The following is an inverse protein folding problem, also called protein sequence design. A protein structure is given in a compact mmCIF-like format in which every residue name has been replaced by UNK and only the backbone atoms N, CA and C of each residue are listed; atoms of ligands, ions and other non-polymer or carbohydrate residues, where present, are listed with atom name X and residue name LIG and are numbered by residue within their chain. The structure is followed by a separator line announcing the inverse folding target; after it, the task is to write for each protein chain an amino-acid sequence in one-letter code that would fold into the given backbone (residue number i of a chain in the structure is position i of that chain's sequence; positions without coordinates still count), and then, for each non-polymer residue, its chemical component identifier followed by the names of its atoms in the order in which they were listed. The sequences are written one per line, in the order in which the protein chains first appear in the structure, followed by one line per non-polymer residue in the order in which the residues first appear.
data_IF_793869625445
#
_entry.id   IF_793869625445
#
_cell.length_a   1.000
_cell.length_b   1.000
_cell.length_c   1.000
_cell.angle_alpha   90.00
_cell.angle_beta   90.00
_cell.angle_gamma   90.00
#
_symmetry.space_group_name_H-M   'P 1'
#
loop_
_entity.id
_entity.type
_entity.pdbx_description
1 polymer ?
#
# COMPACT_ATOMS: atom_id res chain seq x y z
N UNK A 1 13.65 16.95 75.06
CA UNK A 1 13.05 16.87 73.56
C UNK A 1 12.50 16.01 72.97
N UNK A 2 12.39 15.12 73.64
CA UNK A 2 11.22 13.73 73.02
C UNK A 2 10.05 14.32 72.71
N UNK A 3 9.30 15.25 73.54
CA UNK A 3 7.98 15.73 73.23
C UNK A 3 8.05 16.75 72.48
N UNK A 4 8.83 17.23 72.03
CA UNK A 4 8.84 18.27 71.16
C UNK A 4 8.98 17.91 69.87
N UNK A 5 9.32 16.85 69.69
CA UNK A 5 9.64 15.71 68.44
C UNK A 5 7.94 15.13 67.96
N UNK A 6 7.43 14.84 68.76
CA UNK A 6 6.35 14.04 69.08
C UNK A 6 5.10 14.71 68.68
N UNK A 7 5.40 16.46 69.18
CA UNK A 7 4.56 17.47 68.89
C UNK A 7 4.42 18.02 67.49
N UNK A 8 5.76 18.19 66.95
CA UNK A 8 6.16 18.24 65.45
C UNK A 8 5.51 16.55 64.71
N UNK A 9 5.49 15.72 65.11
CA UNK A 9 5.71 14.78 63.91
C UNK A 9 4.22 14.67 63.61
N UNK A 10 3.34 14.54 64.91
CA UNK A 10 1.42 14.97 65.17
C UNK A 10 1.24 15.65 64.37
N UNK A 11 1.52 17.17 64.12
CA UNK A 11 1.02 18.88 63.73
C UNK A 11 1.64 17.87 62.19
N UNK A 12 2.54 17.28 62.05
CA UNK A 12 2.77 17.27 60.23
C UNK A 12 2.00 16.20 60.10
N UNK A 13 1.75 15.16 60.56
CA UNK A 13 0.58 14.37 60.24
C UNK A 13 -1.01 14.65 60.41
N UNK A 14 -1.28 15.41 60.57
CA UNK A 14 -2.36 16.30 60.85
C UNK A 14 -2.44 17.03 59.82
N UNK A 15 -1.63 18.30 59.22
CA UNK A 15 -1.50 18.27 58.30
C UNK A 15 -1.68 17.56 56.57
N UNK A 16 -0.76 16.78 56.80
CA UNK A 16 -1.03 15.95 55.51
C UNK A 16 -2.22 15.13 55.41
N UNK A 17 -3.03 14.70 56.60
CA UNK A 17 -4.45 14.58 56.47
C UNK A 17 -5.17 15.28 55.97
N UNK A 18 -5.28 16.50 56.59
CA UNK A 18 -6.09 18.06 55.86
C UNK A 18 -5.71 17.95 54.16
N UNK A 19 -4.48 17.80 53.85
CA UNK A 19 -4.35 18.42 52.36
C UNK A 19 -4.97 17.11 51.66
N UNK A 20 -4.49 15.80 52.30
CA UNK A 20 -5.27 14.41 51.43
C UNK A 20 -6.33 14.75 51.44
N UNK A 21 -7.20 14.99 52.40
CA UNK A 21 -8.89 15.29 52.36
C UNK A 21 -8.97 16.01 51.05
N UNK A 22 -8.79 17.26 51.48
CA UNK A 22 -8.73 18.44 50.22
C UNK A 22 -8.36 17.96 48.64
N UNK A 23 -7.65 17.39 48.71
CA UNK A 23 -7.00 16.76 47.55
C UNK A 23 -8.26 15.51 46.82
N UNK A 24 -8.84 14.76 47.71
CA UNK A 24 -9.35 14.13 47.29
C UNK A 24 -11.25 14.37 47.07
N UNK A 25 -11.54 15.53 48.01
CA UNK A 25 -12.60 16.39 47.91
C UNK A 25 -12.51 17.22 46.09
N UNK A 26 -11.55 17.68 45.99
CA UNK A 26 -10.85 18.15 44.54
C UNK A 26 -11.16 17.11 43.16
N UNK A 27 -10.47 15.80 43.55
CA UNK A 27 -10.18 14.98 42.87
C UNK A 27 -11.64 14.41 42.29
N UNK A 28 -12.94 14.03 42.96
CA UNK A 28 -14.01 13.93 43.03
C UNK A 28 -14.86 14.93 42.69
N UNK A 29 -14.61 16.13 42.85
CA UNK A 29 -15.85 17.28 42.08
C UNK A 29 -15.42 17.88 40.69
N UNK A 30 -14.29 17.91 40.54
CA UNK A 30 -13.20 18.12 39.47
C UNK A 30 -13.31 17.13 38.39
N UNK A 31 -13.11 15.89 39.06
CA UNK A 31 -12.61 14.78 37.59
C UNK A 31 -13.99 13.64 37.72
N UNK A 32 -14.54 13.33 39.03
CA UNK A 32 -15.22 12.08 38.97
C UNK A 32 -16.61 12.15 38.74
N UNK A 33 -17.15 13.65 39.31
CA UNK A 33 -18.20 14.01 38.73
C UNK A 33 -18.27 14.24 37.13
N UNK A 34 -17.74 15.61 36.51
CA UNK A 34 -17.94 15.51 35.48
C UNK A 34 -17.95 14.51 34.13
N UNK A 35 -16.94 13.26 35.01
CA UNK A 35 -17.00 12.13 33.88
C UNK A 35 -17.97 11.33 34.03
N UNK A 36 -18.33 11.18 35.06
CA UNK A 36 -20.13 10.61 35.15
C UNK A 36 -21.17 11.01 34.44
N UNK A 37 -21.37 12.78 34.53
CA UNK A 37 -22.23 13.16 33.57
C UNK A 37 -21.71 13.35 32.27
N UNK A 38 -20.70 12.90 32.27
CA UNK A 38 -20.24 12.71 30.18
C UNK A 38 -20.59 11.51 30.00
N UNK A 39 -20.56 10.65 30.75
CA UNK A 39 -20.74 9.09 30.10
C UNK A 39 -22.38 8.97 30.48
N UNK A 40 -23.14 10.17 31.11
CA UNK A 40 -24.94 9.59 31.35
C UNK A 40 -24.83 10.39 29.95
N UNK A 41 -24.83 11.27 29.97
CA UNK A 41 -24.93 12.36 28.26
C UNK A 41 -24.49 11.58 27.21
N UNK A 42 -23.28 10.63 27.41
CA UNK A 42 -23.12 9.98 25.98
C UNK A 42 -24.22 8.57 26.10
N UNK A 43 -24.74 8.04 26.66
CA UNK A 43 -25.61 6.83 27.28
C UNK A 43 -26.54 6.85 26.88
N UNK A 44 -27.21 8.65 27.20
CA UNK A 44 -28.31 8.76 26.85
C UNK A 44 -28.39 9.69 25.45
N UNK A 45 -27.20 10.17 24.70
CA UNK A 45 -27.32 10.66 23.27
C UNK A 45 -27.43 9.12 21.96
N UNK A 46 -26.65 7.90 22.65
CA UNK A 46 -27.11 6.66 22.34
C UNK A 46 -28.56 5.99 22.51
N UNK A 47 -29.45 5.94 23.54
CA UNK A 47 -30.27 5.57 23.74
C UNK A 47 -31.61 6.63 23.01
N UNK A 48 -31.18 7.65 22.59
CA UNK A 48 -31.91 8.77 21.98
C UNK A 48 -31.91 8.48 20.54
N UNK A 49 -31.17 7.75 19.71
CA UNK A 49 -31.01 7.02 18.47
C UNK A 49 -31.91 5.63 18.30
N UNK A 50 -33.09 6.61 17.82
CA UNK A 50 -33.90 5.71 17.54
C UNK A 50 -33.10 4.34 16.77
N UNK A 51 -33.71 3.16 16.67
CA UNK A 51 -32.91 1.74 16.44
C UNK A 51 -32.76 2.00 15.19
N UNK A 52 -34.20 2.40 14.16
CA UNK A 52 -34.45 2.69 12.61
C UNK A 52 -33.18 3.62 12.14
N UNK A 53 -32.38 4.18 12.81
CA UNK A 53 -31.72 5.23 12.19
C UNK A 53 -30.28 4.44 11.95
N UNK A 54 -29.79 3.39 12.79
CA UNK A 54 -28.67 2.14 12.80
C UNK A 54 -29.44 1.80 11.29
N UNK A 55 -30.18 0.96 11.38
CA UNK A 55 -30.33 0.53 10.07
C UNK A 55 -30.70 1.48 8.92
N UNK A 56 -30.97 2.37 8.75
CA UNK A 56 -30.74 3.64 8.11
C UNK A 56 -29.48 3.26 7.51
N UNK A 57 -28.57 3.96 8.65
CA UNK A 57 -27.24 3.96 7.94
C UNK A 57 -26.58 2.93 7.27
N UNK A 58 -27.12 1.67 7.63
CA UNK A 58 -26.70 0.45 7.30
C UNK A 58 -27.18 0.12 5.96
N UNK A 59 -28.41 0.13 5.77
CA UNK A 59 -29.26 -0.01 4.08
C UNK A 59 -28.36 0.53 3.45
N UNK A 60 -28.18 2.32 3.98
CA UNK A 60 -27.78 3.53 3.12
C UNK A 60 -26.50 2.63 2.75
N UNK A 61 -25.57 2.62 3.44
CA UNK A 61 -24.07 1.86 3.02
C UNK A 61 -23.86 1.02 2.28
N UNK A 62 -24.91 -0.15 2.61
CA UNK A 62 -24.76 -1.34 1.52
C UNK A 62 -25.72 -1.13 0.08
N UNK A 63 -26.52 -0.39 0.32
CA UNK A 63 -26.65 0.49 -0.96
C UNK A 63 -25.58 1.38 -2.00
N UNK A 64 -25.01 1.92 -1.67
CA UNK A 64 -24.17 2.74 -1.55
C UNK A 64 -22.50 1.44 -2.09
N UNK A 65 -22.58 0.49 -1.64
CA UNK A 65 -21.35 -0.39 -1.67
C UNK A 65 -22.38 -1.15 -2.91
N UNK A 66 -23.45 -1.62 -2.80
CA UNK A 66 -24.49 -2.14 -4.01
C UNK A 66 -24.16 -1.30 -5.28
N UNK A 67 -24.53 -0.23 -5.19
CA UNK A 67 -24.32 1.36 -7.03
C UNK A 67 -22.66 1.11 -7.11
N UNK A 68 -22.01 0.93 -5.95
CA UNK A 68 -20.20 1.31 -6.21
C UNK A 68 -19.97 -0.14 -6.97
N UNK A 69 -20.75 -1.31 -6.79
CA UNK A 69 -20.51 -2.16 -7.42
C UNK A 69 -21.23 -2.54 -8.55
N UNK A 70 -21.82 -2.11 -8.97
CA UNK A 70 -22.65 -2.44 -10.17
C UNK A 70 -22.28 -1.42 -11.33
N UNK A 71 -21.63 0.07 -10.98
CA UNK A 71 -20.87 0.75 -11.48
C UNK A 71 -19.56 0.73 -11.33
N UNK A 72 -18.59 0.33 -10.35
CA UNK A 72 -17.90 -0.07 -10.82
C UNK A 72 -16.86 -1.65 -10.85
N UNK A 73 -18.45 -2.35 -11.41
CA UNK A 73 -18.18 -3.75 -11.88
C UNK A 73 -17.69 -4.05 -13.41
N UNK A 74 -17.30 -2.76 -14.07
CA UNK A 74 -17.00 -2.71 -15.24
C UNK A 74 -14.89 -2.31 -15.07
N UNK A 75 -14.59 -2.56 -14.14
CA UNK A 75 -12.90 -2.32 -13.48
C UNK A 75 -12.40 -3.77 -13.09
N UNK A 76 -13.12 -4.48 -12.89
CA UNK A 76 -12.16 -5.70 -12.31
C UNK A 76 -12.63 -7.28 -12.08
N UNK A 77 -13.77 -7.27 -12.80
CA UNK A 77 -14.29 -8.50 -13.04
C UNK A 77 -13.06 -8.89 -13.96
N UNK A 78 -11.95 -9.48 -13.35
CA UNK A 78 -10.86 -11.07 -14.09
C UNK A 78 -12.28 -11.73 -14.65
N UNK A 79 -12.66 -11.67 -15.82
CA UNK A 79 -13.34 -12.31 -16.67
C UNK A 79 -12.76 -14.21 -16.25
N UNK A 80 -13.11 -14.80 -15.66
CA UNK A 80 -12.64 -15.82 -15.77
C UNK A 80 -14.07 -16.58 -16.90
N UNK A 81 -13.40 -16.30 -18.07
CA UNK A 81 -13.23 -16.91 -19.56
C UNK A 81 -13.01 -18.32 -19.08
N UNK A 82 -14.18 -18.58 -19.06
CA UNK A 82 -14.54 -20.09 -19.26
C UNK A 82 -14.66 -20.35 -20.95
N UNK A 83 -13.58 -19.87 -21.69
CA UNK A 83 -13.57 -19.80 -23.31
C UNK A 83 -12.40 -20.48 -23.44
N UNK A 84 -12.42 -21.84 -23.45
CA UNK A 84 -11.34 -23.14 -23.62
C UNK A 84 -10.94 -22.77 -25.04
N UNK A 85 -11.44 -21.81 -25.91
CA UNK A 85 -11.05 -21.62 -27.37
C UNK A 85 -9.80 -21.33 -28.27
N UNK A 86 -8.45 -20.45 -27.60
CA UNK A 86 -7.46 -20.29 -28.05
C UNK A 86 -6.45 -19.61 -26.84
N UNK A 87 -6.01 -20.44 -26.37
CA UNK A 87 -4.78 -20.71 -25.10
C UNK A 87 -3.61 -20.73 -25.97
N UNK A 88 -3.00 -20.15 -26.66
CA UNK A 88 -1.57 -19.95 -27.25
C UNK A 88 -0.61 -19.43 -26.69
N UNK A 89 0.48 -19.43 -26.64
CA UNK A 89 1.69 -18.20 -25.79
C UNK A 89 1.60 -16.90 -26.55
N UNK A 90 1.36 -17.09 -27.62
CA UNK A 90 1.29 -15.43 -28.35
C UNK A 90 0.00 -15.12 -27.93
N UNK A 91 -1.34 -15.15 -27.66
CA UNK A 91 -2.60 -14.74 -26.93
C UNK A 91 -2.12 -14.09 -25.20
N UNK A 92 -1.20 -14.98 -24.66
CA UNK A 92 -0.56 -14.41 -23.36
C UNK A 92 -0.04 -13.12 -23.26
N UNK A 93 0.90 -13.10 -24.66
CA UNK A 93 2.00 -12.26 -24.86
C UNK A 93 1.16 -10.73 -24.85
N UNK A 94 0.27 -10.77 -25.88
CA UNK A 94 -0.91 -10.04 -26.27
C UNK A 94 -1.51 -9.50 -25.27
N UNK A 95 -2.04 -10.23 -24.75
CA UNK A 95 -2.97 -10.05 -23.04
C UNK A 95 -1.89 -9.09 -22.25
N UNK A 96 -0.69 -9.27 -22.05
CA UNK A 96 0.55 -8.66 -21.36
C UNK A 96 0.76 -7.31 -21.90
N UNK A 97 0.40 -7.41 -23.11
CA UNK A 97 1.08 -5.97 -23.60
C UNK A 97 0.07 -4.98 -23.61
N UNK A 98 -1.38 -5.27 -24.09
CA UNK A 98 -2.34 -4.62 -23.43
C UNK A 98 -2.61 -3.98 -22.17
N UNK A 99 -2.60 -5.17 -20.93
CA UNK A 99 -2.25 -4.97 -19.90
C UNK A 99 -1.60 -3.98 -19.41
N UNK A 100 -0.08 -4.08 -19.85
CA UNK A 100 1.41 -3.15 -19.47
C UNK A 100 0.88 -1.96 -20.16
N UNK A 101 0.05 -1.23 -21.38
CA UNK A 101 -0.66 -0.55 -21.51
C UNK A 101 -1.18 0.60 -20.49
N UNK A 102 -1.91 -0.06 -19.16
CA UNK A 102 -3.29 0.85 -18.65
C UNK A 102 -2.84 0.60 -17.53
N UNK A 103 -1.70 -0.46 -16.75
CA UNK A 103 -1.33 -0.37 -15.31
C UNK A 103 0.20 -0.46 -15.48
N UNK A 104 0.94 0.26 -14.15
CA UNK A 104 2.30 0.15 -13.97
C UNK A 104 2.93 -0.85 -13.16
N UNK A 105 2.09 -1.97 -12.68
CA UNK A 105 2.19 -3.52 -12.15
C UNK A 105 2.57 -4.23 -13.28
N UNK A 106 1.71 -4.60 -14.57
CA UNK A 106 1.34 -4.96 -15.86
C UNK A 106 3.12 -4.38 -16.28
N UNK A 107 3.40 -3.08 -16.95
CA UNK A 107 4.64 -2.88 -17.09
C UNK A 107 5.68 -3.40 -16.22
N UNK A 108 5.71 -3.64 -15.15
CA UNK A 108 6.39 -3.98 -14.61
C UNK A 108 7.17 -5.57 -14.71
N UNK A 109 5.93 -6.38 -14.84
CA UNK A 109 5.83 -7.59 -15.16
C UNK A 109 6.17 -7.93 -16.59
N UNK A 110 6.01 -6.98 -17.67
CA UNK A 110 6.45 -6.92 -19.29
C UNK A 110 7.94 -6.79 -18.76
N UNK A 111 8.49 -5.70 -18.17
CA UNK A 111 10.00 -6.01 -17.76
C UNK A 111 10.91 -6.84 -17.86
N UNK A 112 10.33 -7.15 -16.59
CA UNK A 112 10.61 -8.89 -15.80
C UNK A 112 10.47 -10.31 -16.79
N UNK A 113 9.40 -9.80 -18.03
CA UNK A 113 9.19 -11.08 -18.75
C UNK A 113 10.70 -10.65 -19.49
N UNK A 114 10.42 -9.96 -20.27
CA UNK A 114 11.05 -9.06 -21.54
C UNK A 114 12.90 -9.29 -20.80
N UNK A 115 12.76 -9.07 -19.73
CA UNK A 115 14.32 -8.78 -19.35
C UNK A 115 15.22 -10.62 -19.30
N UNK A 116 13.99 -11.51 -19.06
CA UNK A 116 14.36 -13.44 -18.19
C UNK A 116 14.38 -13.44 -20.21
N UNK A 117 13.78 -13.33 -20.83
CA UNK A 117 13.61 -13.89 -21.84
C UNK A 117 15.08 -13.66 -22.85
N UNK A 118 15.52 -12.05 -22.60
CA UNK A 118 16.68 -11.36 -23.14
C UNK A 118 18.12 -12.01 -22.67
N UNK A 119 17.97 -12.40 -20.99
CA UNK A 119 18.94 -13.50 -20.47
C UNK A 119 18.89 -14.71 -20.62
N UNK A 120 17.64 -15.62 -20.91
CA UNK A 120 17.88 -16.99 -21.86
C UNK A 120 18.45 -16.77 -23.24
N UNK A 121 18.28 -16.20 -23.50
CA UNK A 121 18.59 -15.44 -25.01
C UNK A 121 20.25 -15.51 -24.95
N UNK A 122 20.68 -14.60 -24.72
CA UNK A 122 22.18 -14.80 -24.00
C UNK A 122 22.42 -15.45 -23.67
N UNK A 123 22.30 -15.89 -22.48
CA UNK A 123 22.82 -17.48 -21.67
C UNK A 123 23.01 -18.93 -22.95
N UNK A 124 21.74 -19.15 -23.76
CA UNK A 124 21.98 -19.89 -24.44
C UNK A 124 22.96 -19.87 -25.84
N UNK A 125 23.04 -18.18 -25.95
CA UNK A 125 24.27 -18.37 -27.18
C UNK A 125 25.18 -18.55 -26.47
N UNK A 126 25.88 -17.29 -25.53
CA UNK A 126 27.15 -17.24 -25.46
C UNK A 126 27.99 -18.40 -24.07
N UNK A 127 26.78 -19.61 -24.14
CA UNK A 127 27.12 -20.75 -23.51
C UNK A 127 27.33 -20.54 -21.86
N UNK A 128 26.92 -18.95 -21.57
CA UNK A 128 27.10 -18.54 -20.12
C UNK A 128 26.13 -18.97 -19.34
N UNK A 129 26.05 -19.06 -17.88
CA UNK A 129 25.48 -18.98 -16.35
C UNK A 129 23.89 -17.86 -16.58
N UNK A 130 22.85 -18.37 -16.93
CA UNK A 130 21.68 -16.78 -16.97
C UNK A 130 21.94 -16.29 -16.16
N UNK A 131 22.29 -16.36 -14.57
CA UNK A 131 22.50 -15.24 -13.52
C UNK A 131 23.80 -13.83 -14.24
N UNK A 132 24.57 -14.44 -15.21
CA UNK A 132 26.16 -13.69 -15.44
C UNK A 132 25.16 -13.12 -16.92
N UNK A 133 24.56 -13.60 -17.30
CA UNK A 133 23.20 -12.97 -19.02
C UNK A 133 22.81 -11.95 -18.15
N UNK A 134 22.14 -11.98 -17.14
CA UNK A 134 21.11 -11.09 -15.98
C UNK A 134 21.81 -10.04 -15.55
N UNK A 135 23.28 -10.26 -15.09
CA UNK A 135 23.61 -8.96 -14.35
C UNK A 135 24.52 -8.14 -15.65
N UNK A 136 24.95 -9.37 -16.78
CA UNK A 136 25.01 -8.06 -18.10
C UNK A 136 24.21 -6.74 -18.66
N UNK A 137 22.43 -7.64 -18.60
CA UNK A 137 21.67 -6.89 -19.01
C UNK A 137 21.69 -5.78 -17.99
N UNK A 138 22.11 -5.78 -16.33
CA UNK A 138 21.36 -5.06 -15.46
C UNK A 138 22.87 -3.75 -14.96
N UNK A 139 23.78 -4.54 -15.67
CA UNK A 139 24.92 -3.61 -15.61
C UNK A 139 25.14 -2.65 -17.03
N UNK A 140 24.22 -2.74 -17.96
CA UNK A 140 24.18 -2.27 -18.92
C UNK A 140 25.17 -2.05 -20.11
N UNK A 141 25.71 -3.93 -19.98
CA UNK A 141 26.72 -3.95 -21.30
C UNK A 141 26.33 -4.55 -22.34
N UNK A 142 24.87 -4.09 -22.71
CA UNK A 142 23.77 -4.47 -24.17
C UNK A 142 24.02 -3.32 -24.55
N UNK A 143 23.95 -3.28 -26.36
CA UNK A 143 24.34 -2.31 -27.10
C UNK A 143 22.75 -2.11 -27.30
N UNK A 144 22.05 -1.27 -26.76
CA UNK A 144 20.28 -0.88 -26.25
C UNK A 144 20.59 0.73 -25.77
N UNK A 145 19.48 1.43 -26.46
CA UNK A 145 19.60 2.94 -26.18
C UNK A 145 19.29 2.83 -24.27
N UNK A 146 19.12 3.55 -23.67
CA UNK A 146 19.23 4.05 -22.36
C UNK A 146 18.24 3.79 -21.72
N UNK A 147 16.90 4.09 -21.82
CA UNK A 147 15.50 4.08 -21.90
C UNK A 147 15.16 2.70 -21.89
N UNK A 148 15.54 2.14 -22.67
CA UNK A 148 15.20 0.49 -22.78
C UNK A 148 15.75 -0.25 -21.97
N UNK A 149 17.52 0.32 -21.41
CA UNK A 149 18.27 -0.41 -20.67
C UNK A 149 17.62 -0.15 -19.38
N UNK A 150 17.32 1.26 -18.51
CA UNK A 150 16.40 1.47 -17.44
C UNK A 150 15.27 0.45 -17.60
N UNK A 151 14.34 0.25 -18.45
CA UNK A 151 13.21 -0.18 -18.57
C UNK A 151 13.43 -1.88 -17.89
N UNK A 152 14.50 -2.42 -18.71
CA UNK A 152 15.02 -3.63 -18.39
C UNK A 152 15.85 -3.57 -17.14
N UNK A 153 16.21 -2.85 -16.70
CA UNK A 153 16.85 -2.76 -15.18
C UNK A 153 15.51 -3.10 -13.94
N UNK A 154 14.41 -1.96 -14.33
CA UNK A 154 13.45 -1.98 -13.57
C UNK A 154 12.60 -3.08 -13.43
N UNK A 155 12.70 -4.11 -14.19
CA UNK A 155 12.14 -5.49 -14.52
C UNK A 155 13.04 -6.65 -13.84
N UNK A 156 14.27 -6.14 -13.28
CA UNK A 156 15.31 -7.24 -12.44
C UNK A 156 14.89 -6.31 -10.58
N UNK A 157 14.53 -5.68 -10.39
CA UNK A 157 14.40 -5.30 -9.21
C UNK A 157 12.57 -5.49 -8.37
N UNK A 158 12.72 -5.52 -7.46
CA UNK A 158 11.89 -5.75 -6.72
C UNK A 158 10.32 -4.55 -6.97
N UNK A 159 9.29 -5.22 -7.39
CA UNK A 159 8.39 -4.14 -7.19
C UNK A 159 7.97 -3.23 -6.69
N UNK A 160 8.29 -2.04 -6.50
CA UNK A 160 8.05 -0.85 -5.42
C UNK A 160 6.80 -0.22 -6.01
N UNK A 161 5.65 -0.44 -5.24
CA UNK A 161 4.76 0.23 -5.57
C UNK A 161 5.06 1.90 -5.51
N UNK A 162 4.19 2.47 -6.10
CA UNK A 162 4.29 3.80 -6.41
C UNK A 162 3.76 4.33 -5.55
N UNK A 163 4.23 4.98 -3.95
CA UNK A 163 3.27 5.36 -2.97
C UNK A 163 3.21 7.15 -3.55
N UNK A 164 1.87 7.77 -4.19
CA UNK A 164 1.87 8.41 -4.42
C UNK A 164 1.76 9.49 -3.02
N UNK A 165 2.92 9.87 -2.74
CA UNK A 165 2.70 11.25 -1.77
C UNK A 165 2.07 12.11 -2.44
N UNK A 166 0.83 13.19 -2.02
CA UNK A 166 0.43 13.92 -2.90
C UNK A 166 0.87 15.32 -3.48
N UNK A 167 2.15 15.23 -3.39
CA UNK A 167 3.15 16.63 -3.64
C UNK A 167 4.57 16.30 -4.27
N UNK A 168 4.89 14.80 -4.46
CA UNK A 168 6.02 15.04 -5.62
C UNK A 168 5.74 14.82 -6.91
N UNK A 169 6.55 15.78 -7.31
CA UNK A 169 6.47 16.31 -8.98
C UNK A 169 6.51 14.79 -9.25
N UNK A 170 6.37 14.40 -10.59
CA UNK A 170 6.17 13.52 -11.11
C UNK A 170 7.30 13.27 -12.28
N UNK A 171 8.39 12.84 -11.54
CA UNK A 171 9.61 12.00 -11.72
C UNK A 171 9.45 10.92 -12.75
N UNK A 172 9.58 11.12 -13.77
CA UNK A 172 9.35 9.89 -15.22
C UNK A 172 9.71 9.07 -14.49
N UNK A 173 9.43 7.97 -14.86
CA UNK A 173 9.38 6.39 -14.24
C UNK A 173 10.05 5.83 -15.30
N UNK A 174 11.37 5.37 -15.04
CA UNK A 174 11.87 4.22 -15.77
C UNK A 174 11.10 3.10 -16.49
N UNK A 175 9.75 2.79 -16.06
CA UNK A 175 9.14 1.79 -16.79
C UNK A 175 8.06 3.17 -17.75
N UNK A 176 7.84 4.29 -17.60
CA UNK A 176 7.21 4.85 -18.58
C UNK A 176 7.64 5.26 -20.39
N UNK A 177 8.54 4.23 -20.31
CA UNK A 177 8.84 3.73 -21.55
C UNK A 177 7.92 3.66 -22.40
N UNK A 178 8.01 3.99 -23.62
CA UNK A 178 7.21 4.08 -24.86
C UNK A 178 7.44 1.97 -25.28
N UNK A 179 6.27 1.10 -24.92
CA UNK A 179 6.77 -0.34 -25.39
C UNK A 179 6.76 -0.67 -26.49
N UNK A 180 6.39 -0.19 -27.68
CA UNK A 180 7.05 -0.26 -29.34
C UNK A 180 8.75 -0.10 -29.14
N UNK A 181 9.09 0.60 -28.77
CA UNK A 181 10.43 1.03 -28.95
C UNK A 181 10.93 0.31 -28.10
N UNK A 182 10.77 -0.58 -26.62
CA UNK A 182 11.50 -1.28 -26.27
C UNK A 182 11.40 -2.58 -26.85
N UNK A 183 10.43 -3.44 -27.49
CA UNK A 183 10.10 -4.04 -28.32
C UNK A 183 10.55 -4.06 -29.58
N UNK A 184 10.73 -3.25 -29.88
CA UNK A 184 11.99 -3.04 -31.10
C UNK A 184 13.58 -3.21 -31.01
N UNK A 185 13.42 -2.33 -30.01
CA UNK A 185 15.31 -2.53 -29.64
C UNK A 185 15.47 -4.20 -29.09
N UNK A 186 14.53 -4.46 -28.30
CA UNK A 186 15.06 -6.17 -27.69
C UNK A 186 15.03 -7.02 -29.21
N UNK A 187 14.36 -6.95 -30.13
CA UNK A 187 14.04 -7.42 -31.04
C UNK A 187 15.09 -7.85 -31.93
N UNK A 188 15.87 -6.12 -32.25
CA UNK A 188 16.81 -5.63 -32.67
C UNK A 188 18.22 -6.08 -32.07
N UNK A 189 18.15 -6.23 -30.85
CA UNK A 189 19.64 -7.23 -30.38
C UNK A 189 19.44 -8.42 -30.44
N UNK A 190 18.50 -9.28 -30.29
CA UNK A 190 18.61 -10.27 -30.91
C UNK A 190 18.52 -10.86 -32.37
N UNK A 191 18.41 -10.17 -33.04
CA UNK A 191 18.74 -9.94 -34.75
C UNK A 191 19.80 -10.13 -34.92
N UNK A 192 20.46 -9.12 -34.65
CA UNK A 192 22.16 -8.21 -35.32
C UNK A 192 23.00 -8.84 -34.31
N UNK A 193 22.94 -9.65 -33.72
CA UNK A 193 24.10 -10.32 -33.14
C UNK A 193 24.86 -11.89 -33.70
#
# INVERSE_FOLDING_TARGET
MWRQRLIVILALAAVVEIVALGIRGLLKDALITPLLYLIWGVMRIFESIPQGMIWLVFVAAASIVALASIWGGRRGEVRRDTDTALRGRVYEWLRLVALAQRHDYSRWRMAQRLMLLLAETIAARERIELRIARQRIVSGAIDAPQDVVAFLRAGADSYRTRQRALFQREEPSPLDVDLEQVVFAVERLVRDQ
#
